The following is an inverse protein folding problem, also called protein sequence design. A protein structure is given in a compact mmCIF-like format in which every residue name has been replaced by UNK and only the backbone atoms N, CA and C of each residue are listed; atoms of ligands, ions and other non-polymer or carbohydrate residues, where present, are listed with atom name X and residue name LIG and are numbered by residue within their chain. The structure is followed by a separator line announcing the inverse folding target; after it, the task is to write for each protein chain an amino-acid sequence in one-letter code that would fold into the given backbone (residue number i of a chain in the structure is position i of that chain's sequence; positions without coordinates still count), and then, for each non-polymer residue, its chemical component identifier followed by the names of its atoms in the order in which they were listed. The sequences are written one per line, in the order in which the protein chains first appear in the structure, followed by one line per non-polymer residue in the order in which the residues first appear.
data_IF_310166806117
#
_entry.id   IF_310166806117
#
_cell.length_a   1.000
_cell.length_b   1.000
_cell.length_c   1.000
_cell.angle_alpha   90.00
_cell.angle_beta   90.00
_cell.angle_gamma   90.00
#
_symmetry.space_group_name_H-M   'P 1'
#
loop_
_entity.id
_entity.type
_entity.pdbx_description
1 polymer ?
#
# COMPACT_ATOMS: atom_id res chain seq x y z
N UNK A 1 -7.28 -6.41 25.61
CA UNK A 1 -6.84 -5.40 25.34
C UNK A 1 -7.61 -4.90 23.75
N UNK A 2 -8.16 -3.75 23.93
CA UNK A 2 -8.64 -2.76 22.62
C UNK A 2 -7.62 -2.36 22.37
N UNK A 3 -6.94 -2.98 20.59
CA UNK A 3 -6.47 -2.41 19.41
C UNK A 3 -6.46 -1.14 19.27
N UNK A 4 -5.60 -0.05 19.75
CA UNK A 4 -5.76 1.25 19.52
C UNK A 4 -5.85 1.59 18.13
N UNK A 5 -5.92 0.76 17.19
CA UNK A 5 -6.06 0.92 15.62
C UNK A 5 -7.00 2.41 15.52
N UNK A 6 -7.79 2.75 15.86
CA UNK A 6 -8.88 3.86 15.82
C UNK A 6 -8.78 5.05 17.25
N UNK A 7 -8.20 6.35 16.65
CA UNK A 7 -8.45 7.31 17.92
C UNK A 7 -9.61 7.44 18.60
N UNK A 8 -10.62 8.36 19.36
CA UNK A 8 -11.25 8.41 20.04
C UNK A 8 -12.66 9.67 18.88
N UNK A 9 -11.92 9.77 17.52
CA UNK A 9 -13.07 10.36 16.88
C UNK A 9 -13.35 9.05 15.80
N UNK A 10 -12.75 7.62 15.80
CA UNK A 10 -12.84 6.55 15.13
C UNK A 10 -12.04 6.72 13.77
N UNK A 11 -11.13 7.60 13.51
CA UNK A 11 -10.07 7.67 12.52
C UNK A 11 -9.27 6.72 12.86
N UNK A 12 -8.57 6.26 11.17
CA UNK A 12 -7.62 5.09 11.40
C UNK A 12 -6.33 5.32 11.97
N UNK A 13 -5.71 4.98 12.92
CA UNK A 13 -4.30 5.17 13.44
C UNK A 13 -3.51 4.11 13.12
N UNK A 14 -2.57 4.56 12.81
CA UNK A 14 -1.11 3.55 12.80
C UNK A 14 0.38 3.89 13.05
N UNK A 15 0.90 3.53 14.18
CA UNK A 15 2.35 4.30 14.73
C UNK A 15 3.21 3.05 15.29
N UNK A 16 3.58 2.59 15.11
CA UNK A 16 4.27 1.45 14.90
C UNK A 16 6.01 1.40 15.00
N UNK A 17 7.02 1.11 15.81
CA UNK A 17 8.52 0.86 15.38
C UNK A 17 8.50 -0.47 15.33
N UNK A 18 9.23 -1.34 14.50
CA UNK A 18 9.09 -2.87 14.06
C UNK A 18 10.81 -2.99 13.95
N UNK A 19 11.09 -4.06 13.73
CA UNK A 19 12.10 -4.88 13.84
C UNK A 19 12.25 -6.04 13.05
N UNK A 20 12.96 -5.58 11.35
CA UNK A 20 12.28 -7.00 10.49
C UNK A 20 13.12 -8.17 10.73
N UNK A 21 12.89 -9.02 10.31
CA UNK A 21 13.56 -10.44 10.17
C UNK A 21 15.01 -10.60 9.67
N UNK A 22 15.46 -9.12 8.76
CA UNK A 22 16.83 -9.03 9.27
C UNK A 22 17.57 -7.69 9.48
N UNK A 23 17.04 -7.83 10.63
CA UNK A 23 17.43 -6.84 11.56
C UNK A 23 17.26 -5.48 11.42
N UNK A 24 16.42 -5.08 10.30
CA UNK A 24 16.07 -3.58 10.08
C UNK A 24 14.71 -2.72 10.84
N UNK A 25 15.27 -1.43 11.48
CA UNK A 25 14.12 -0.96 12.78
C UNK A 25 13.75 -0.24 11.55
N UNK A 26 12.50 -0.36 11.58
CA UNK A 26 11.09 0.45 10.56
C UNK A 26 10.34 1.04 11.49
N UNK A 27 10.19 2.37 11.16
CA UNK A 27 8.74 3.05 11.91
C UNK A 27 7.96 2.97 10.61
N UNK A 28 6.74 2.74 11.13
CA UNK A 28 5.43 2.84 10.08
C UNK A 28 4.46 3.55 10.66
N UNK A 29 4.09 4.77 9.95
CA UNK A 29 3.04 5.68 10.61
C UNK A 29 2.09 5.59 9.46
N UNK A 30 1.14 6.48 9.82
CA UNK A 30 0.11 7.48 9.33
C UNK A 30 0.70 8.18 8.26
N UNK A 31 0.64 8.49 6.61
CA UNK A 31 1.11 9.89 6.32
C UNK A 31 0.29 11.11 6.90
N UNK A 32 0.39 12.14 7.17
CA UNK A 32 0.13 13.11 7.40
C UNK A 32 0.41 14.23 6.07
N UNK A 33 -0.15 15.69 6.46
CA UNK A 33 -0.56 16.53 5.55
C UNK A 33 1.22 17.19 4.89
N UNK A 34 2.06 17.31 6.07
CA UNK A 34 3.54 17.17 6.79
C UNK A 34 4.52 16.66 5.64
N UNK A 35 3.67 15.36 4.67
CA UNK A 35 4.95 14.24 4.35
C UNK A 35 4.53 14.51 3.15
N UNK A 36 3.91 15.53 2.52
CA UNK A 36 3.26 15.29 0.81
C UNK A 36 4.58 15.36 -0.36
N UNK A 37 5.41 16.48 0.29
CA UNK A 37 6.60 16.50 -0.24
C UNK A 37 7.69 15.38 -0.46
N UNK A 38 7.93 14.66 0.56
CA UNK A 38 8.52 13.29 0.40
C UNK A 38 7.96 12.00 -0.17
N UNK A 39 6.39 12.01 0.24
CA UNK A 39 5.74 10.97 -0.25
C UNK A 39 5.65 11.47 -1.91
N UNK A 40 5.16 12.37 -2.34
CA UNK A 40 5.22 12.45 -3.83
C UNK A 40 7.45 12.17 -4.60
N UNK A 41 7.97 12.47 -4.10
CA UNK A 41 9.49 12.46 -4.45
C UNK A 41 9.68 10.54 -4.11
N UNK A 42 8.72 9.93 -3.34
CA UNK A 42 9.10 8.71 -2.71
C UNK A 42 8.07 8.10 -4.29
N UNK A 43 7.05 8.63 -4.54
CA UNK A 43 6.10 7.81 -5.82
C UNK A 43 6.96 7.87 -6.68
N UNK A 44 7.58 9.38 -7.12
CA UNK A 44 8.46 9.35 -8.39
C UNK A 44 9.74 8.22 -8.78
N UNK A 45 10.27 8.13 -7.39
CA UNK A 45 11.52 7.03 -8.17
C UNK A 45 10.91 5.90 -7.52
N UNK A 46 10.19 5.16 -6.52
CA UNK A 46 9.57 4.10 -6.89
C UNK A 46 8.98 3.72 -7.94
N UNK A 47 8.22 4.29 -9.07
CA UNK A 47 7.85 4.15 -10.50
C UNK A 47 8.85 4.40 -11.49
N UNK A 48 9.87 5.07 -10.88
CA UNK A 48 10.60 5.12 -12.07
C UNK A 48 12.21 4.10 -12.18
N UNK A 49 11.99 2.75 -10.90
CA UNK A 49 12.88 1.87 -10.60
C UNK A 49 12.04 0.79 -11.20
N UNK A 50 10.74 0.53 -11.47
CA UNK A 50 10.30 -0.28 -11.86
C UNK A 50 9.13 -0.63 -12.96
N UNK A 51 8.67 -1.62 -13.43
CA UNK A 51 7.50 -1.49 -14.56
C UNK A 51 6.51 -2.49 -13.70
N UNK A 52 6.08 -2.42 -12.29
CA UNK A 52 5.36 -3.48 -11.91
C UNK A 52 4.36 -2.45 -11.12
N UNK A 53 4.53 -1.16 -11.13
CA UNK A 53 3.06 0.05 -10.71
C UNK A 53 2.36 0.19 -11.71
N UNK A 54 1.37 0.71 -11.60
CA UNK A 54 -0.01 0.85 -12.38
C UNK A 54 0.61 2.16 -13.39
N UNK A 55 1.54 3.56 -12.62
CA UNK A 55 1.31 4.41 -13.48
C UNK A 55 3.01 4.34 -13.59
N UNK A 56 3.03 5.32 -14.50
CA UNK A 56 4.71 6.21 -14.83
C UNK A 56 5.03 7.17 -13.93
N UNK A 57 6.07 7.96 -13.99
CA UNK A 57 6.35 8.97 -12.97
C UNK A 57 6.22 10.29 -13.79
N UNK A 58 5.93 10.09 -14.67
CA UNK A 58 4.89 10.85 -15.39
C UNK A 58 3.66 11.37 -15.86
N UNK A 59 2.86 10.72 -16.03
CA UNK A 59 1.51 10.09 -15.39
C UNK A 59 0.88 10.55 -14.03
N UNK A 60 1.66 11.04 -12.97
CA UNK A 60 1.29 11.60 -11.84
C UNK A 60 1.62 13.05 -11.91
N UNK A 61 0.49 13.95 -11.87
CA UNK A 61 0.26 15.38 -11.96
C UNK A 61 0.18 16.14 -10.61
N UNK A 62 0.14 15.35 -9.31
CA UNK A 62 0.24 16.05 -8.56
C UNK A 62 1.22 16.54 -7.58
N UNK A 63 1.33 17.95 -7.45
CA UNK A 63 2.54 18.83 -6.97
C UNK A 63 2.34 18.32 -5.08
N UNK A 64 3.50 18.90 -4.47
CA UNK A 64 3.49 18.41 -2.94
C UNK A 64 2.40 19.35 -2.15
N UNK A 65 1.51 20.08 -2.73
CA UNK A 65 -0.02 20.11 -2.06
C UNK A 65 -1.07 19.52 -1.93
N UNK A 66 -1.18 19.03 -3.31
CA UNK A 66 -1.98 18.00 -3.70
C UNK A 66 -1.86 17.00 -2.95
N UNK A 67 -0.91 16.45 -2.62
CA UNK A 67 -0.43 15.16 -1.80
C UNK A 67 -0.45 15.21 -0.33
N UNK A 68 -0.39 16.51 -0.14
CA UNK A 68 -0.49 17.05 1.55
C UNK A 68 -2.05 16.46 1.49
N UNK A 69 -3.10 17.11 0.52
CA UNK A 69 -4.58 17.24 0.77
C UNK A 69 -4.71 15.64 0.17
N UNK A 70 -4.45 14.93 -0.38
CA UNK A 70 -4.61 13.41 -0.51
C UNK A 70 -4.28 12.71 1.00
N UNK A 71 -3.13 12.84 1.89
CA UNK A 71 -2.75 12.16 3.41
C UNK A 71 -3.70 12.78 4.05
N UNK A 72 -3.59 14.17 4.29
CA UNK A 72 -5.07 14.79 4.80
C UNK A 72 -6.66 14.17 4.66
N UNK A 73 -6.99 13.85 3.22
CA UNK A 73 -8.29 13.02 3.45
C UNK A 73 -8.37 11.63 4.07
N UNK A 74 -6.74 10.74 4.07
CA UNK A 74 -6.53 9.25 4.57
C UNK A 74 -6.42 9.05 5.72
N UNK A 75 -5.95 10.67 6.10
CA UNK A 75 -5.23 10.31 7.75
C UNK A 75 -6.87 10.91 8.60
N UNK A 76 -8.20 11.36 8.04
CA UNK A 76 -9.16 11.89 8.67
C UNK A 76 -10.56 11.26 7.95
N UNK A 77 -9.98 9.89 7.48
CA UNK A 77 -10.58 8.77 6.85
C UNK A 77 -11.22 8.03 7.69
N UNK A 78 -12.41 7.30 7.88
CA UNK A 78 -12.60 6.40 9.08
C UNK A 78 -12.36 4.86 8.07
N UNK A 79 -12.32 4.44 7.13
CA UNK A 79 -11.88 3.46 6.67
C UNK A 79 -10.74 2.88 5.61
N UNK A 80 -10.13 4.27 5.31
CA UNK A 80 -9.19 4.51 4.43
C UNK A 80 -8.00 4.71 4.90
N UNK A 81 -6.81 4.40 4.66
CA UNK A 81 -5.06 4.99 5.01
C UNK A 81 -4.64 4.60 4.92
N UNK A 82 -3.37 5.95 4.08
CA UNK A 82 -1.75 5.67 3.75
C UNK A 82 -0.93 5.76 5.03
N UNK A 83 0.05 4.38 4.58
CA UNK A 83 1.04 4.37 6.05
C UNK A 83 2.20 4.73 4.89
N UNK A 84 3.12 4.86 5.65
CA UNK A 84 4.86 5.44 5.44
C UNK A 84 5.63 5.03 5.91
N UNK A 85 6.85 3.91 5.80
CA UNK A 85 7.68 3.18 6.36
C UNK A 85 9.12 3.84 6.31
N UNK A 86 9.37 4.26 7.15
CA UNK A 86 10.57 4.87 7.26
C UNK A 86 11.92 4.35 8.05
N UNK A 87 12.80 4.24 7.29
CA UNK A 87 14.44 3.53 7.98
C UNK A 87 15.23 4.68 8.09
N UNK A 88 15.78 4.80 9.11
CA UNK A 88 16.80 5.87 9.58
C UNK A 88 16.34 7.23 9.27
N UNK A 89 15.09 7.34 9.43
CA UNK A 89 13.91 9.07 9.03
C UNK A 89 13.70 9.18 7.40
N UNK A 90 14.12 7.93 6.76
CA UNK A 90 14.24 8.22 4.98
C UNK A 90 12.70 7.56 4.87
N UNK A 91 11.93 7.86 3.73
CA UNK A 91 10.94 6.77 3.50
C UNK A 91 11.38 6.17 2.61
N UNK A 92 10.99 4.73 2.64
CA UNK A 92 11.84 3.51 2.33
C UNK A 92 10.34 3.06 1.12
N UNK A 93 8.83 3.22 1.63
CA UNK A 93 7.89 2.86 0.44
C UNK A 93 6.77 3.54 1.39
N UNK A 94 5.44 3.50 1.15
CA UNK A 94 4.30 3.62 1.01
C UNK A 94 3.53 2.17 0.82
N UNK A 95 2.50 1.79 2.09
CA UNK A 95 1.16 1.24 1.36
C UNK A 95 0.22 1.69 1.92
N UNK A 96 -1.38 1.52 1.32
CA UNK A 96 -2.57 1.97 1.33
C UNK A 96 -3.86 0.86 1.25
N UNK A 97 -4.90 1.11 1.65
CA UNK A 97 -6.15 0.84 1.48
C UNK A 97 -6.95 1.77 1.10
N UNK A 98 -7.66 1.46 -0.28
CA UNK A 98 -9.05 2.66 -0.31
C UNK A 98 -10.10 1.67 -0.49
N UNK A 99 -11.32 2.25 0.02
CA UNK A 99 -12.66 1.51 -0.51
C UNK A 99 -13.05 1.03 -1.92
N UNK A 100 -13.32 0.47 -1.84
CA UNK A 100 -13.73 -0.25 -3.63
C UNK A 100 -14.99 0.53 -4.40
N UNK A 101 -15.76 1.50 -2.69
CA UNK A 101 -17.02 1.47 -2.84
C UNK A 101 -17.77 2.19 -2.10
N UNK A 102 -18.41 2.96 -1.80
CA UNK A 102 -19.39 3.49 -0.55
C UNK A 102 -20.76 2.58 -0.87
N UNK A 103 -21.60 2.10 -1.53
CA UNK A 103 -22.34 1.46 -1.94
C UNK A 103 -22.80 0.06 -1.09
N UNK A 104 -23.60 -0.17 -0.75
CA UNK A 104 -23.88 -1.46 0.75
C UNK A 104 -23.44 -2.79 -0.07
N UNK A 105 -23.92 -2.97 -1.79
CA UNK A 105 -22.75 -4.38 -1.48
C UNK A 105 -21.94 -4.29 -2.53
N UNK A 106 -20.44 -2.98 -1.95
CA UNK A 106 -19.35 -3.13 -2.24
C UNK A 106 -18.54 -2.73 -0.96
N UNK A 107 -19.06 -2.10 -0.03
CA UNK A 107 -18.91 -1.28 1.58
C UNK A 107 -17.88 -2.25 2.51
N UNK A 108 -18.18 -3.52 1.97
CA UNK A 108 -17.13 -4.67 2.55
C UNK A 108 -15.75 -4.93 1.95
N UNK A 109 -15.50 -4.37 0.88
CA UNK A 109 -14.22 -4.48 0.38
C UNK A 109 -13.34 -3.24 0.07
N UNK A 110 -11.91 -3.39 0.13
CA UNK A 110 -11.00 -2.66 0.03
C UNK A 110 -9.88 -3.03 -0.99
N UNK A 111 -9.17 -2.16 -1.86
CA UNK A 111 -8.17 -2.24 -2.79
C UNK A 111 -6.71 -2.17 -1.68
N UNK A 112 -5.86 -2.71 -1.93
CA UNK A 112 -4.24 -2.89 -1.27
C UNK A 112 -3.64 -2.24 -2.39
N UNK A 113 -2.64 -0.84 -1.54
CA UNK A 113 -1.17 -1.13 -3.11
C UNK A 113 -0.20 -0.81 -1.94
N UNK A 114 0.72 -0.95 -2.47
CA UNK A 114 2.35 -0.59 -2.13
C UNK A 114 2.90 -0.37 -3.11
N UNK A 115 3.86 0.24 -2.83
CA UNK A 115 5.12 0.59 -3.74
C UNK A 115 6.42 0.52 -2.71
N UNK A 116 7.87 0.12 -3.10
CA UNK A 116 8.78 0.55 -1.72
C UNK A 116 10.30 0.56 -3.01
N UNK A 117 11.10 1.25 -2.56
CA UNK A 117 12.40 1.60 -3.21
C UNK A 117 13.14 0.39 -3.35
N UNK A 118 13.63 0.34 -4.50
CA UNK A 118 14.63 -0.87 -4.23
C UNK A 118 15.43 -1.55 -3.78
N UNK A 119 16.01 -0.32 -3.00
CA UNK A 119 17.18 -0.65 -2.44
C UNK A 119 16.83 -1.53 -1.21
N UNK A 120 15.42 -0.99 -0.62
CA UNK A 120 15.40 -1.96 0.76
C UNK A 120 14.36 -3.23 0.27
N UNK A 121 14.32 -3.75 -1.08
CA UNK A 121 13.74 -4.84 -1.20
C UNK A 121 14.20 -6.29 -0.80
N UNK A 122 13.29 -7.07 -0.44
CA UNK A 122 14.09 -8.26 0.26
C UNK A 122 14.65 -8.01 1.81
N UNK A 123 14.23 -6.80 2.06
CA UNK A 123 14.42 -6.26 3.89
C UNK A 123 13.42 -6.51 4.74
N UNK A 124 12.23 -7.19 4.08
CA UNK A 124 11.05 -7.23 5.01
C UNK A 124 9.90 -6.25 5.35
N UNK A 125 10.33 -5.20 4.66
CA UNK A 125 9.49 -4.01 5.23
C UNK A 125 8.48 -4.18 3.85
N UNK A 126 8.35 -4.81 2.91
CA UNK A 126 6.86 -5.04 2.15
C UNK A 126 6.10 -5.90 2.83
N UNK A 127 6.49 -7.10 3.47
CA UNK A 127 5.47 -7.45 4.69
C UNK A 127 5.08 -7.09 5.51
N UNK A 128 5.86 -6.07 6.42
CA UNK A 128 5.89 -5.49 7.67
C UNK A 128 4.68 -4.23 7.07
N UNK A 129 4.26 -4.04 5.64
CA UNK A 129 3.79 -2.95 5.13
C UNK A 129 2.35 -3.40 5.06
N UNK A 130 2.46 -4.60 4.56
CA UNK A 130 0.93 -5.56 4.27
C UNK A 130 0.21 -5.68 5.67
N UNK A 131 0.68 -6.57 6.56
CA UNK A 131 0.14 -6.67 7.53
C UNK A 131 -0.03 -5.85 8.44
N UNK A 132 0.77 -4.35 8.27
CA UNK A 132 -0.17 -3.65 9.12
C UNK A 132 -1.21 -2.86 8.23
N UNK A 133 -1.38 -3.10 6.95
CA UNK A 133 -2.59 -2.85 5.59
C UNK A 133 -3.64 -3.67 6.32
N UNK A 134 -3.30 -5.41 6.59
CA UNK A 134 -4.43 -6.16 6.71
C UNK A 134 -4.63 -5.56 8.33
N UNK A 135 -4.00 -5.33 9.04
CA UNK A 135 -4.64 -5.02 10.90
C UNK A 135 -5.53 -3.85 10.46
N UNK A 136 -5.05 -2.90 9.92
CA UNK A 136 -6.04 -1.68 9.53
C UNK A 136 -6.91 -2.17 8.86
N UNK A 137 -7.49 -2.93 7.64
CA UNK A 137 -8.72 -3.13 6.97
C UNK A 137 -9.79 -4.00 7.73
N UNK A 138 -8.87 -5.14 8.52
CA UNK A 138 -9.78 -5.63 9.72
C UNK A 138 -10.64 -4.55 11.02
N UNK A 139 -9.84 -3.77 11.42
CA UNK A 139 -9.89 -2.40 12.21
C UNK A 139 -10.99 -1.47 11.94
N UNK A 140 -11.13 -1.40 10.12
CA UNK A 140 -11.96 -1.03 9.40
C UNK A 140 -13.02 -1.57 9.27
N UNK A 141 -13.51 -2.53 9.56
CA UNK A 141 -14.37 -3.78 8.87
C UNK A 141 -14.41 -4.27 8.07
N UNK A 142 -13.84 -4.28 7.28
CA UNK A 142 -13.81 -5.10 5.54
C UNK A 142 -13.61 -6.31 5.97
N UNK A 143 -14.07 -6.96 5.14
CA UNK A 143 -14.32 -8.33 4.91
C UNK A 143 -13.60 -8.94 3.71
N UNK A 144 -13.29 -8.20 2.82
CA UNK A 144 -12.21 -8.67 2.00
C UNK A 144 -11.29 -7.32 1.47
N UNK A 145 -9.81 -8.22 1.32
CA UNK A 145 -8.64 -7.09 1.22
C UNK A 145 -8.52 -7.71 -0.50
N UNK A 146 -7.83 -6.46 -1.50
CA UNK A 146 -7.39 -7.25 -2.71
C UNK A 146 -6.55 -6.50 -3.55
N UNK A 147 -6.23 -6.98 -4.49
CA UNK A 147 -5.27 -6.43 -5.01
C UNK A 147 -4.68 -7.14 -6.53
N UNK A 148 -4.41 -5.76 -7.15
CA UNK A 148 -3.61 -6.64 -8.51
C UNK A 148 -1.94 -6.93 -8.73
N UNK A 149 -1.64 -7.87 -9.23
CA UNK A 149 -0.02 -7.80 -9.11
C UNK A 149 0.19 -8.28 -10.68
N UNK A 150 1.74 -7.86 -11.34
CA UNK A 150 1.84 -8.03 -12.62
C UNK A 150 2.59 -9.47 -11.89
N UNK A 151 2.12 -10.73 -13.11
CA UNK A 151 2.42 -11.97 -13.34
C UNK A 151 3.82 -12.14 -13.10
N UNK A 152 4.71 -11.37 -13.80
CA UNK A 152 6.44 -11.48 -13.39
C UNK A 152 6.94 -11.05 -12.44
N UNK A 153 5.93 -10.43 -11.26
CA UNK A 153 6.53 -9.84 -9.92
C UNK A 153 6.26 -10.98 -8.84
N UNK A 154 7.47 -12.31 -9.26
CA UNK A 154 7.54 -13.62 -8.27
C UNK A 154 7.85 -12.96 -6.87
N UNK A 155 8.28 -12.11 -6.52
CA UNK A 155 8.95 -11.33 -5.13
C UNK A 155 7.42 -11.18 -4.18
N UNK A 156 6.72 -9.92 -4.92
CA UNK A 156 5.50 -9.62 -4.40
C UNK A 156 4.72 -10.67 -4.21
N UNK A 157 4.13 -11.73 -5.49
CA UNK A 157 3.28 -12.65 -5.15
C UNK A 157 3.32 -13.64 -4.08
N UNK A 158 4.79 -14.10 -3.85
CA UNK A 158 5.29 -14.92 -2.55
C UNK A 158 4.74 -14.44 -1.27
N UNK A 159 4.97 -12.99 -1.65
CA UNK A 159 5.07 -12.49 -0.19
C UNK A 159 3.36 -12.25 0.49
N UNK A 160 2.48 -12.23 -0.78
CA UNK A 160 0.98 -12.13 -0.76
C UNK A 160 0.42 -13.36 -0.43
N UNK A 161 1.20 -14.58 -1.28
CA UNK A 161 0.74 -15.89 -0.63
C UNK A 161 0.88 -16.30 0.25
N UNK A 162 1.89 -15.72 1.06
CA UNK A 162 2.54 -15.86 2.84
C UNK A 162 1.41 -14.66 3.71
N UNK A 163 1.15 -13.78 3.53
CA UNK A 163 0.38 -12.85 3.88
C UNK A 163 -1.16 -13.75 3.97
N UNK A 164 -1.33 -14.63 2.87
CA UNK A 164 -2.94 -15.60 3.43
C UNK A 164 -3.47 -14.90 1.83
N UNK A 165 -3.01 -14.10 0.85
CA UNK A 165 -3.86 -13.56 -0.19
C UNK A 165 -3.91 -15.07 -1.36
N UNK A 166 -4.93 -15.03 -1.83
CA UNK A 166 -5.40 -16.54 -2.80
C UNK A 166 -5.57 -15.61 -4.24
N UNK A 167 -4.99 -16.13 -5.35
CA UNK A 167 -5.27 -15.80 -6.64
C UNK A 167 -7.14 -16.11 -6.85
N UNK A 168 -7.36 -15.29 -7.58
CA UNK A 168 -9.14 -15.61 -8.14
C UNK A 168 -9.26 -15.51 -9.60
N UNK A 169 -8.55 -14.53 -10.54
CA UNK A 169 -8.37 -14.37 -11.75
C UNK A 169 -7.42 -13.61 -11.82
N UNK A 170 -7.36 -14.00 -13.57
CA UNK A 170 -5.93 -13.01 -14.58
C UNK A 170 -6.66 -12.47 -15.50
N UNK A 171 -5.82 -11.22 -15.79
CA UNK A 171 -6.38 -10.59 -17.17
C UNK A 171 -4.67 -10.68 -17.98
N UNK A 172 -4.78 -11.34 -19.10
CA UNK A 172 -3.23 -11.48 -19.75
C UNK A 172 -2.94 -9.97 -20.56
N UNK A 173 -3.77 -8.84 -20.46
CA UNK A 173 -3.57 -7.95 -21.13
C UNK A 173 -3.98 -6.79 -20.07
N UNK A 174 -3.96 -7.07 -18.77
CA UNK A 174 -4.12 -6.16 -17.65
C UNK A 174 -3.38 -4.26 -17.41
N UNK A 175 -1.77 -4.54 -18.20
CA UNK A 175 -1.18 -3.41 -17.95
C UNK A 175 -0.70 -3.45 -19.37
N UNK A 176 -0.36 -2.47 -20.25
CA UNK A 176 0.26 -1.95 -21.18
C UNK A 176 1.74 -1.37 -20.69
N UNK A 177 2.30 -2.08 -20.55
CA UNK A 177 4.05 -1.45 -20.56
C UNK A 177 4.81 -0.85 -21.74
N UNK A 178 5.22 -0.23 -21.46
CA UNK A 178 6.00 0.82 -22.62
C UNK A 178 7.46 0.19 -23.14
N UNK A 179 8.03 -0.66 -22.16
CA UNK A 179 9.15 -1.16 -22.67
C UNK A 179 8.89 -3.03 -22.56
N UNK A 180 7.98 -3.86 -22.28
CA UNK A 180 7.64 -5.09 -22.77
C UNK A 180 6.44 -5.43 -22.80
N UNK A 181 5.60 -4.40 -23.50
CA UNK A 181 4.60 -4.66 -24.25
C UNK A 181 2.91 -4.74 -23.13
N UNK A 182 1.91 -5.79 -23.57
CA UNK A 182 1.34 -6.02 -22.48
C UNK A 182 1.82 -7.42 -21.44
N UNK A 183 1.16 -6.60 -20.05
CA UNK A 183 1.43 -7.65 -19.30
C UNK A 183 0.44 -8.22 -18.34
N UNK A 184 0.44 -9.64 -18.26
CA UNK A 184 -0.56 -10.23 -17.11
C UNK A 184 -0.73 -9.52 -16.03
N UNK A 185 -1.87 -9.36 -15.34
CA UNK A 185 -2.39 -9.06 -13.88
C UNK A 185 -2.54 -10.61 -13.21
N UNK A 186 -2.67 -11.01 -12.47
CA UNK A 186 -2.91 -11.79 -10.93
C UNK A 186 -3.86 -10.95 -10.03
N UNK A 187 -5.60 -11.13 -10.17
CA UNK A 187 -5.82 -10.50 -9.18
C UNK A 187 -5.78 -11.51 -8.24
N UNK A 188 -5.59 -11.02 -6.82
CA UNK A 188 -5.71 -11.85 -5.55
C UNK A 188 -6.36 -11.08 -3.89
N UNK A 189 -6.89 -11.61 -3.63
CA UNK A 189 -8.06 -11.23 -2.26
C UNK A 189 -7.37 -12.14 -1.18
N UNK A 190 -7.58 -11.47 -0.23
CA UNK A 190 -7.39 -12.28 1.51
C UNK A 190 -9.18 -12.02 1.97
N UNK A 191 -9.47 -13.01 2.29
CA UNK A 191 -10.67 -12.96 3.72
C UNK A 191 -10.49 -12.44 5.12
N UNK A 192 -10.90 -11.71 5.21
CA UNK A 192 -10.66 -10.69 6.53
C UNK A 192 -11.24 -11.33 8.04
#
# INVERSE_FOLDING_TARGET
KRSGWKDSGGKMKYDQTIITQKGLVVHIRNGVASDGSIVLENFHLTHAETDYLRTYPDENHFDAEQESRYLEKKVTSPNEIELIAFVDGKVAGTAGIDAIGAQYKVAHRAEFGISILKEYWGLGIGRALTEACIQCAKAAGYAQLELDVVAENARAISMYQTAGFVEYGRNPKGFRSRNAGFQELISMRLEL
#
